data_IF_728736629754
#
_entry.id   IF_728736629754
#
_cell.length_a   1.000
_cell.length_b   1.000
_cell.length_c   1.000
_cell.angle_alpha   90.00
_cell.angle_beta   90.00
_cell.angle_gamma   90.00
#
_symmetry.space_group_name_H-M   'P 1'
#
loop_
_entity.id
_entity.type
_entity.pdbx_description
1 polymer ?
#
# COMPACT_ATOMS: atom_id res chain seq x y z
N UNK A 1 -11.16 6.93 37.82
CA UNK A 1 -10.99 8.07 36.28
C UNK A 1 -10.84 6.73 35.53
N UNK A 2 -12.47 7.08 34.78
CA UNK A 2 -12.08 6.20 32.97
C UNK A 2 -10.94 6.99 32.12
N UNK A 3 -10.11 6.36 31.77
CA UNK A 3 -9.24 6.68 30.97
C UNK A 3 -10.15 6.34 29.51
N UNK A 4 -10.92 7.36 29.17
CA UNK A 4 -11.46 8.20 27.75
C UNK A 4 -10.64 7.99 26.74
N UNK A 5 -10.68 6.57 25.75
CA UNK A 5 -9.97 6.21 24.78
C UNK A 5 -10.31 7.62 24.03
N UNK A 6 -9.24 8.33 23.46
CA UNK A 6 -9.54 9.21 22.11
C UNK A 6 -10.33 8.95 21.57
N UNK A 7 -11.25 9.66 20.97
CA UNK A 7 -12.24 8.48 19.88
C UNK A 7 -11.17 8.67 18.40
N UNK A 8 -11.59 6.98 17.99
CA UNK A 8 -10.45 7.12 16.95
C UNK A 8 -10.65 8.03 15.40
N UNK A 9 -9.74 8.55 15.07
CA UNK A 9 -9.39 9.59 14.03
C UNK A 9 -10.32 9.02 12.84
N UNK A 10 -10.70 9.47 11.72
CA UNK A 10 -11.71 9.57 11.13
C UNK A 10 -10.85 9.48 9.15
N UNK A 11 -10.75 8.97 8.67
CA UNK A 11 -10.37 8.62 7.19
C UNK A 11 -11.35 9.27 6.26
N UNK A 12 -10.97 10.74 5.68
CA UNK A 12 -12.27 10.59 4.92
C UNK A 12 -11.29 10.97 3.01
N UNK A 13 -11.63 10.48 2.49
CA UNK A 13 -11.55 10.23 0.63
C UNK A 13 -11.96 11.35 -0.08
N UNK A 14 -11.13 12.09 -0.64
CA UNK A 14 -11.72 13.45 -1.18
C UNK A 14 -11.79 12.84 -2.67
N UNK A 15 -12.74 13.37 -3.46
CA UNK A 15 -12.49 12.92 -4.97
C UNK A 15 -12.91 11.69 -4.93
N UNK A 16 -12.81 11.02 -6.40
CA UNK A 16 -13.00 9.43 -6.84
C UNK A 16 -12.61 8.99 -8.46
N UNK A 17 -11.45 9.41 -9.13
CA UNK A 17 -10.87 9.51 -9.72
C UNK A 17 -10.86 8.13 -10.99
N UNK A 18 -11.83 8.11 -11.94
CA UNK A 18 -11.81 6.69 -12.69
C UNK A 18 -10.71 6.25 -12.84
N UNK A 19 -9.52 5.82 -12.29
CA UNK A 19 -8.65 5.14 -12.26
C UNK A 19 -8.20 3.67 -11.27
N UNK A 20 -7.63 2.49 -11.56
CA UNK A 20 -7.31 1.57 -10.88
C UNK A 20 -6.27 0.84 -10.96
N UNK A 21 -5.47 0.85 -9.64
CA UNK A 21 -4.02 0.62 -9.12
C UNK A 21 -4.28 -1.27 -8.28
N UNK A 22 -3.93 -2.16 -9.56
CA UNK A 22 -3.91 -3.34 -9.15
C UNK A 22 -5.40 -3.65 -8.63
N UNK A 23 -6.22 -3.41 -9.84
CA UNK A 23 -7.69 -3.74 -10.11
C UNK A 23 -8.70 -3.08 -8.72
N UNK A 24 -8.32 -2.81 -8.35
CA UNK A 24 -8.83 -1.51 -7.11
C UNK A 24 -8.80 -0.02 -7.31
N UNK A 25 -10.16 0.23 -6.68
CA UNK A 25 -9.87 2.09 -7.33
C UNK A 25 -8.81 2.47 -6.26
N UNK A 26 -8.80 3.95 -6.49
CA UNK A 26 -7.48 4.76 -5.28
C UNK A 26 -8.54 5.03 -4.28
N UNK A 27 -9.82 5.22 -4.39
CA UNK A 27 -10.37 5.09 -3.02
C UNK A 27 -10.49 4.02 -2.25
N UNK A 28 -11.14 3.03 -2.71
CA UNK A 28 -11.53 1.54 -2.04
C UNK A 28 -9.62 1.08 -1.48
N UNK A 29 -8.82 1.59 -2.32
CA UNK A 29 -7.12 1.21 -1.63
C UNK A 29 -6.61 2.04 -0.78
N UNK A 30 -7.43 3.21 -0.67
CA UNK A 30 -7.08 4.42 0.59
C UNK A 30 -7.72 4.05 1.79
N UNK A 31 -9.13 3.78 1.83
CA UNK A 31 -10.13 3.50 2.99
C UNK A 31 -9.14 2.03 3.37
N UNK A 32 -8.93 1.19 2.93
CA UNK A 32 -8.25 -0.28 3.19
C UNK A 32 -6.62 0.10 4.08
N UNK A 33 -6.15 1.00 3.20
CA UNK A 33 -5.17 1.64 4.06
C UNK A 33 -5.41 1.93 5.22
N UNK A 34 -6.14 3.14 5.30
CA UNK A 34 -6.63 3.60 6.85
C UNK A 34 -7.55 2.86 7.99
N UNK A 35 -7.99 1.90 7.35
CA UNK A 35 -8.82 1.08 8.00
C UNK A 35 -7.24 0.07 9.09
N UNK A 36 -6.70 -0.27 8.13
CA UNK A 36 -5.30 -1.37 8.46
C UNK A 36 -4.48 -0.63 9.97
N UNK A 37 -4.32 1.35 9.64
CA UNK A 37 -3.91 1.87 10.66
C UNK A 37 -4.40 2.35 11.56
N UNK A 38 -5.71 1.85 11.97
CA UNK A 38 -7.16 1.69 13.08
C UNK A 38 -7.52 3.21 12.69
N UNK A 39 -7.91 3.97 11.78
CA UNK A 39 -8.38 5.15 11.45
C UNK A 39 -9.71 4.53 10.76
N UNK A 40 -11.15 4.89 11.52
CA UNK A 40 -12.24 5.27 11.53
C UNK A 40 -12.50 5.49 9.68
N UNK A 41 -13.37 4.74 8.98
CA UNK A 41 -13.11 5.20 7.48
C UNK A 41 -14.83 5.45 7.43
N UNK A 42 -15.44 5.79 6.52
CA UNK A 42 -17.02 6.77 6.73
C UNK A 42 -17.20 7.80 5.55
N UNK A 43 -18.44 7.68 5.23
CA UNK A 43 -18.47 9.03 3.98
C UNK A 43 -19.22 10.34 4.53
N UNK A 44 -19.79 10.29 6.27
CA UNK A 44 -20.31 11.19 6.46
C UNK A 44 -19.03 11.86 7.26
N UNK A 45 -19.05 13.14 7.10
CA UNK A 45 -18.09 13.89 8.08
C UNK A 45 -18.65 14.11 9.44
N UNK A 46 -17.47 13.73 10.64
CA UNK A 46 -17.72 13.94 12.20
C UNK A 46 -17.44 14.80 12.48
N UNK A 47 -17.45 16.11 12.84
CA UNK A 47 -16.80 17.07 13.28
C UNK A 47 -16.46 16.88 14.83
N UNK A 48 -16.51 16.02 15.62
CA UNK A 48 -16.16 15.62 16.75
C UNK A 48 -15.11 14.94 17.30
N UNK A 49 -14.57 14.29 15.73
CA UNK A 49 -13.21 13.87 16.04
C UNK A 49 -12.26 14.42 14.97
N UNK A 50 -10.98 14.31 15.82
CA UNK A 50 -9.71 14.59 14.32
C UNK A 50 -10.24 14.04 12.94
N UNK A 51 -9.77 14.69 12.02
CA UNK A 51 -10.10 13.67 10.55
C UNK A 51 -8.68 13.52 9.72
N UNK A 52 -8.60 12.94 8.98
CA UNK A 52 -7.70 12.76 7.41
C UNK A 52 -8.22 12.98 6.53
N UNK A 53 -7.99 13.67 5.67
CA UNK A 53 -8.55 14.05 4.59
C UNK A 53 -7.35 13.76 3.92
N UNK A 54 -7.77 12.94 2.71
CA UNK A 54 -6.71 12.35 1.58
C UNK A 54 -7.36 12.74 0.37
N UNK A 55 -6.55 13.62 -0.49
CA UNK A 55 -7.11 14.12 -2.10
C UNK A 55 -6.98 12.49 -2.65
N UNK A 56 -7.58 12.31 -3.35
CA UNK A 56 -7.17 11.15 -4.17
C UNK A 56 -6.75 11.45 -5.87
N UNK A 57 -6.63 13.18 -5.65
CA UNK A 57 -5.98 12.84 -7.02
C UNK A 57 -4.39 12.69 -7.13
N UNK A 58 -4.07 12.33 -6.04
CA UNK A 58 -2.71 11.48 -5.45
C UNK A 58 -2.45 10.11 -5.31
N UNK A 59 -1.71 9.38 -5.05
CA UNK A 59 -1.07 8.20 -4.55
C UNK A 59 0.33 8.70 -4.05
N UNK A 60 0.35 7.90 -2.28
CA UNK A 60 1.15 8.13 -1.49
C UNK A 60 1.59 6.75 -0.59
N UNK A 61 2.86 6.83 -0.56
CA UNK A 61 3.31 5.51 0.72
C UNK A 61 2.02 5.71 1.90
N UNK A 62 1.78 4.03 2.20
CA UNK A 62 1.47 4.27 3.53
C UNK A 62 1.78 4.03 4.98
N UNK A 63 3.58 4.78 4.64
CA UNK A 63 3.74 5.37 6.01
C UNK A 63 3.65 6.96 6.33
N UNK A 64 2.95 7.83 5.78
CA UNK A 64 2.68 9.32 5.77
C UNK A 64 1.43 8.98 6.61
N UNK A 65 0.47 7.95 6.51
CA UNK A 65 -0.53 8.12 7.40
C UNK A 65 -0.17 7.69 8.29
N UNK A 66 0.86 6.67 8.88
CA UNK A 66 1.20 6.19 10.14
C UNK A 66 1.86 7.60 10.77
N UNK A 67 2.39 8.49 10.33
CA UNK A 67 2.76 9.67 11.01
C UNK A 67 2.19 10.87 11.08
N UNK A 68 0.82 11.22 9.84
CA UNK A 68 -0.21 12.03 10.35
C UNK A 68 -0.85 11.96 11.33
N UNK A 69 -0.96 10.92 11.83
CA UNK A 69 -1.73 10.08 13.28
C UNK A 69 -1.45 11.18 14.28
N UNK A 70 -0.27 11.25 14.42
CA UNK A 70 0.36 12.02 15.62
C UNK A 70 0.60 13.60 15.31
N UNK A 71 0.12 14.26 14.33
CA UNK A 71 0.69 15.43 13.86
C UNK A 71 -0.99 16.10 13.59
N UNK A 72 -1.71 16.66 14.42
CA UNK A 72 -2.85 16.95 14.33
C UNK A 72 -2.14 18.25 13.66
N UNK A 73 -3.55 19.25 13.42
CA UNK A 73 -3.52 20.44 12.25
C UNK A 73 -2.21 20.53 11.23
N UNK A 74 -1.89 19.64 10.65
CA UNK A 74 -0.75 19.68 9.20
C UNK A 74 -0.93 19.19 8.45
N UNK A 75 -0.52 19.75 7.28
CA UNK A 75 -0.78 19.30 5.86
C UNK A 75 0.27 19.27 5.57
N UNK A 76 0.14 17.65 4.31
CA UNK A 76 1.41 17.27 3.30
C UNK A 76 0.40 17.74 2.34
N UNK A 77 2.34 18.69 1.86
CA UNK A 77 1.94 19.35 0.62
C UNK A 77 2.77 18.64 -0.51
N UNK A 78 2.39 18.57 -1.80
CA UNK A 78 3.15 18.19 -2.94
C UNK A 78 2.59 19.91 -4.16
N UNK A 79 3.70 20.18 -4.73
CA UNK A 79 3.90 21.29 -5.65
C UNK A 79 2.80 22.39 -5.22
N UNK A 80 2.48 22.90 -3.54
CA UNK A 80 1.67 23.52 -3.72
C UNK A 80 0.41 22.97 -3.36
N UNK A 81 -0.27 21.59 -3.54
CA UNK A 81 -1.54 20.79 -3.48
C UNK A 81 -1.30 20.41 -2.41
N UNK A 82 -2.87 20.61 -1.38
CA UNK A 82 -2.57 19.76 -0.24
C UNK A 82 -2.69 18.05 -0.83
N UNK A 83 -2.45 17.28 0.00
CA UNK A 83 -2.32 15.62 -0.18
C UNK A 83 -3.00 14.50 0.64
N UNK A 84 -2.65 15.20 2.03
CA UNK A 84 -3.08 14.55 3.04
C UNK A 84 -3.05 16.08 4.34
N UNK A 85 -4.49 15.83 4.56
CA UNK A 85 -4.38 17.08 6.05
C UNK A 85 -5.20 16.34 7.09
N UNK A 86 -4.92 16.76 8.32
CA UNK A 86 -4.92 16.15 9.67
C UNK A 86 -5.80 17.33 10.08
N UNK A 87 -7.03 17.07 10.60
CA UNK A 87 -7.47 18.45 11.11
C UNK A 87 -8.02 17.45 12.60
N UNK A 88 -7.74 18.37 13.37
CA UNK A 88 -8.34 18.31 15.02
C UNK A 88 -9.80 18.58 14.62
N UNK A 89 -10.39 18.10 15.94
CA UNK A 89 -12.02 17.99 16.34
C UNK A 89 -12.49 19.08 16.01
N UNK A 90 -13.46 19.60 15.74
CA UNK A 90 -14.28 21.07 15.52
C UNK A 90 -13.90 21.58 14.41
N UNK A 91 -13.09 21.60 13.79
CA UNK A 91 -12.50 22.02 12.39
C UNK A 91 -13.35 21.28 11.21
N UNK A 92 -13.63 22.64 10.67
CA UNK A 92 -14.45 22.08 9.26
C UNK A 92 -13.04 21.51 8.15
N UNK A 93 -13.59 20.98 7.12
CA UNK A 93 -13.23 20.48 6.05
C UNK A 93 -12.65 20.76 4.99
N UNK A 94 -13.13 22.24 4.82
CA UNK A 94 -12.78 23.28 4.13
C UNK A 94 -12.04 24.56 4.48
N UNK A 95 -10.97 23.99 5.97
CA UNK A 95 -9.87 24.49 6.92
C UNK A 95 -8.97 24.71 5.40
N UNK A 96 -8.71 26.06 5.23
CA UNK A 96 -7.41 26.25 4.40
C UNK A 96 -6.54 25.76 4.96
N UNK A 97 -5.74 25.24 3.93
CA UNK A 97 -4.65 24.35 4.66
C UNK A 97 -3.36 25.23 4.70
N UNK A 98 -3.51 26.33 4.26
CA UNK A 98 -2.42 27.66 4.62
C UNK A 98 -2.00 27.81 5.82
N UNK A 99 -3.18 27.64 6.21
CA UNK A 99 -2.85 28.08 8.37
C UNK A 99 -2.80 26.76 9.07
N UNK A 100 -2.04 25.60 8.27
CA UNK A 100 -1.98 24.89 9.02
C UNK A 100 -0.42 24.49 9.17
N UNK A 101 0.04 23.73 10.56
CA UNK A 101 1.63 23.33 9.98
C UNK A 101 1.75 22.48 8.20
N UNK A 102 2.68 23.06 7.57
CA UNK A 102 3.06 22.37 6.26
C UNK A 102 3.82 21.62 6.04
N UNK A 103 4.04 20.35 5.58
CA UNK A 103 4.81 19.64 5.12
C UNK A 103 5.43 19.46 3.92
N UNK A 104 6.39 19.65 3.37
CA UNK A 104 6.36 19.49 2.29
C UNK A 104 7.13 17.83 2.19
N UNK A 105 6.56 17.46 0.94
CA UNK A 105 6.40 16.03 0.96
C UNK A 105 7.58 15.73 -0.14
N UNK A 106 8.34 16.38 -0.66
CA UNK A 106 9.38 16.29 -1.03
C UNK A 106 11.02 16.27 -0.39
N UNK A 107 10.73 17.22 0.84
CA UNK A 107 11.54 17.41 1.23
C UNK A 107 11.72 17.07 2.75
N UNK A 108 10.21 16.74 3.23
CA UNK A 108 10.17 16.34 4.74
C UNK A 108 10.80 14.30 4.49
N UNK A 109 11.38 14.27 5.72
CA UNK A 109 11.80 13.16 6.08
C UNK A 109 11.23 12.65 7.77
N UNK A 110 10.20 10.77 7.16
CA UNK A 110 9.52 10.73 8.16
C UNK A 110 11.04 9.75 9.08
N UNK A 111 10.13 9.71 10.68
CA UNK A 111 11.49 9.02 11.31
C UNK A 111 11.92 7.92 11.19
N UNK A 112 13.16 7.52 11.36
CA UNK A 112 14.16 6.51 10.62
C UNK A 112 13.29 5.36 11.40
N UNK A 113 12.79 5.33 12.75
CA UNK A 113 12.35 4.18 13.17
C UNK A 113 10.81 3.20 13.05
N UNK A 114 10.51 4.56 12.12
CA UNK A 114 9.25 3.83 11.21
C UNK A 114 9.29 3.08 9.80
N UNK A 115 10.66 3.92 9.17
CA UNK A 115 10.93 3.24 8.17
C UNK A 115 12.53 2.70 8.18
N UNK A 116 11.81 0.94 7.87
CA UNK A 116 12.57 0.24 8.40
C UNK A 116 13.28 -0.05 6.43
N UNK A 117 13.22 1.34 5.68
CA UNK A 117 13.53 1.41 4.63
C UNK A 117 14.49 2.60 4.30
N UNK A 118 15.66 2.69 3.28
CA UNK A 118 16.60 3.29 3.40
C UNK A 118 15.63 4.45 1.95
N UNK A 119 14.99 4.36 1.66
CA UNK A 119 13.55 5.14 0.32
C UNK A 119 13.07 6.07 0.99
N UNK A 120 12.89 7.11 0.85
CA UNK A 120 11.81 8.00 1.34
C UNK A 120 10.05 7.64 0.76
N UNK A 121 9.57 7.61 1.35
CA UNK A 121 7.75 7.38 0.91
C UNK A 121 7.70 8.48 0.04
N UNK A 122 7.10 7.61 -1.07
CA UNK A 122 6.25 8.25 -2.05
C UNK A 122 5.40 9.32 -1.88
N UNK A 123 5.26 10.46 -2.72
CA UNK A 123 4.00 11.02 -2.81
C UNK A 123 3.73 11.28 -4.31
N UNK A 124 2.95 11.04 -5.14
CA UNK A 124 2.69 11.44 -6.29
C UNK A 124 1.77 11.74 -7.21
N UNK A 125 1.48 12.67 -8.21
CA UNK A 125 -0.35 12.95 -8.89
C UNK A 125 -0.60 11.66 -9.09
N UNK A 126 -1.80 10.98 -9.29
CA UNK A 126 -2.36 9.93 -10.06
C UNK A 126 -3.05 10.31 -11.09
N UNK A 127 -1.95 9.95 -12.80
CA UNK A 127 -3.23 10.44 -13.77
C UNK A 127 -3.90 9.25 -14.58
N UNK A 128 -5.36 9.53 -14.03
CA UNK A 128 -5.72 8.26 -15.09
C UNK A 128 -5.86 7.58 -16.54
N UNK A 129 -4.65 8.75 -17.37
CA UNK A 129 -4.42 8.21 -18.50
C UNK A 129 -3.23 7.26 -18.17
N UNK A 130 -2.18 7.41 -17.33
CA UNK A 130 -1.28 6.64 -17.07
C UNK A 130 -0.68 6.32 -16.02
N UNK A 131 -1.87 4.86 -14.93
CA UNK A 131 -1.80 4.89 -13.23
C UNK A 131 -0.11 4.13 -13.37
N UNK A 132 0.47 3.48 -14.65
CA UNK A 132 2.10 2.63 -14.55
C UNK A 132 2.77 3.24 -13.46
N UNK A 133 2.92 4.37 -13.55
CA UNK A 133 4.27 5.07 -12.51
C UNK A 133 3.39 4.98 -11.25
N UNK A 134 2.78 4.92 -10.63
CA UNK A 134 1.56 4.90 -9.14
C UNK A 134 1.77 3.04 -9.26
N UNK A 135 1.13 2.30 -9.95
CA UNK A 135 1.88 0.98 -9.96
C UNK A 135 2.93 0.68 -9.47
N UNK A 136 4.07 1.04 -10.48
CA UNK A 136 5.42 1.05 -9.72
C UNK A 136 5.72 1.42 -8.48
N UNK A 137 5.58 2.36 -8.47
CA UNK A 137 6.21 3.34 -7.39
C UNK A 137 5.67 2.25 -5.68
N UNK A 138 3.93 1.73 -6.04
CA UNK A 138 3.53 1.04 -4.92
C UNK A 138 3.61 -0.64 -4.86
N UNK A 139 3.96 -0.97 -6.15
CA UNK A 139 4.75 -2.30 -5.71
C UNK A 139 6.38 -2.25 -5.75
N UNK A 140 6.90 -1.04 -5.60
CA UNK A 140 8.66 -0.97 -4.96
C UNK A 140 8.55 -0.54 -3.83
N UNK A 141 7.24 0.03 -3.40
CA UNK A 141 7.08 0.09 -1.96
C UNK A 141 6.50 -1.16 -0.75
N UNK A 142 6.51 -2.03 -1.59
CA UNK A 142 6.07 -3.11 -1.43
C UNK A 142 7.45 -4.08 -0.97
N UNK A 143 8.17 -3.49 -1.21
CA UNK A 143 9.97 -4.67 -1.15
C UNK A 143 10.62 -4.08 0.75
N UNK A 144 10.12 -4.73 1.60
CA UNK A 144 10.45 -4.57 2.64
C UNK A 144 11.65 -5.40 2.89
N UNK A 145 12.75 -4.52 3.45
CA UNK A 145 14.15 -4.82 4.12
C UNK A 145 14.90 -5.48 2.66
N UNK A 146 15.95 -6.15 3.35
CA UNK A 146 16.55 -6.66 2.41
C UNK A 146 15.97 -8.20 1.68
N UNK A 147 16.09 -7.47 0.07
CA UNK A 147 16.01 -8.79 -0.76
C UNK A 147 17.07 -9.67 -1.18
N UNK A 148 16.66 -10.58 -1.61
CA UNK A 148 17.87 -11.22 -2.71
C UNK A 148 18.17 -10.96 -3.60
N UNK A 149 19.82 -11.34 -4.15
CA UNK A 149 19.82 -10.46 -5.44
C UNK A 149 19.27 -11.38 -6.65
N UNK A 150 18.88 -12.81 -6.39
CA UNK A 150 17.91 -13.14 -7.64
C UNK A 150 16.52 -12.38 -7.45
N UNK A 151 15.76 -12.13 -6.38
CA UNK A 151 14.67 -11.47 -6.60
C UNK A 151 14.74 -9.85 -6.83
N UNK A 152 16.02 -9.22 -6.74
CA UNK A 152 16.16 -7.92 -7.07
C UNK A 152 16.56 -7.80 -8.80
N UNK A 153 17.48 -8.75 -9.12
CA UNK A 153 17.76 -8.41 -10.65
C UNK A 153 17.11 -9.15 -11.42
N UNK A 154 16.52 -10.51 -11.52
CA UNK A 154 16.00 -11.35 -12.04
C UNK A 154 14.66 -11.10 -11.76
N UNK A 155 13.71 -10.96 -10.70
CA UNK A 155 12.42 -11.39 -11.27
C UNK A 155 11.65 -10.46 -10.60
N UNK A 156 12.59 -9.47 -10.46
CA UNK A 156 12.00 -7.88 -10.27
C UNK A 156 10.71 -7.44 -11.28
N UNK A 157 11.18 -7.48 -12.43
CA UNK A 157 10.41 -6.91 -13.51
C UNK A 157 9.57 -8.11 -13.81
N UNK A 158 9.60 -9.55 -13.94
CA UNK A 158 8.90 -10.66 -14.60
C UNK A 158 7.40 -10.24 -13.61
N UNK A 159 8.19 -10.29 -11.93
CA UNK A 159 7.06 -10.24 -11.07
C UNK A 159 5.65 -8.69 -10.47
N UNK A 160 6.75 -7.78 -11.00
CA UNK A 160 5.64 -6.81 -11.34
C UNK A 160 4.38 -6.90 -12.63
N UNK A 161 4.98 -7.50 -13.28
CA UNK A 161 3.73 -7.75 -14.94
C UNK A 161 3.21 -8.40 -14.91
N UNK A 162 3.62 -9.93 -13.69
CA UNK A 162 2.85 -11.04 -13.95
C UNK A 162 1.98 -10.56 -12.33
N UNK A 163 2.56 -9.77 -11.30
CA UNK A 163 1.32 -9.45 -10.63
C UNK A 163 0.36 -8.12 -10.73
N UNK A 164 0.81 -7.74 -12.18
CA UNK A 164 -0.15 -6.37 -12.45
C UNK A 164 -1.46 -7.54 -13.13
N UNK A 165 -1.16 -8.45 -14.04
CA UNK A 165 -2.20 -9.00 -15.00
C UNK A 165 -3.02 -9.86 -14.03
N UNK A 166 -2.41 -10.34 -13.20
CA UNK A 166 -3.15 -11.55 -11.87
C UNK A 166 -3.84 -10.35 -11.54
N UNK A 167 -3.56 -9.25 -10.84
CA UNK A 167 -4.59 -8.03 -10.65
C UNK A 167 -6.01 -7.77 -11.44
N UNK A 168 -5.23 -7.43 -12.47
CA UNK A 168 -6.16 -6.95 -13.93
C UNK A 168 -7.38 -8.50 -13.77
N UNK A 169 -7.02 -9.27 -13.99
CA UNK A 169 -7.82 -10.57 -14.25
C UNK A 169 -8.79 -10.58 -12.82
N UNK A 170 -8.50 -10.07 -11.67
CA UNK A 170 -9.08 -10.13 -11.03
C UNK A 170 -8.80 -11.69 -9.79
N UNK A 171 -7.94 -11.67 -10.10
CA UNK A 171 -7.24 -13.03 -8.88
C UNK A 171 -7.11 -12.55 -7.73
N UNK A 172 -7.92 -13.69 -7.00
CA UNK A 172 -7.12 -13.38 -5.04
C UNK A 172 -5.29 -13.85 -5.14
N UNK A 173 -4.77 -13.49 -3.83
CA UNK A 173 -3.57 -13.91 -3.78
C UNK A 173 -3.66 -15.03 -3.81
N UNK A 174 -4.57 -15.78 -2.73
CA UNK A 174 -5.35 -17.24 -2.32
C UNK A 174 -4.73 -18.11 -3.57
N UNK A 175 -5.63 -17.60 -4.64
CA UNK A 175 -5.78 -18.55 -5.69
C UNK A 175 -4.77 -18.48 -6.22
N UNK A 176 -3.63 -17.18 -6.21
CA UNK A 176 -2.12 -17.53 -7.02
C UNK A 176 -1.26 -18.62 -6.19
N UNK A 177 -1.43 -18.40 -4.78
CA UNK A 177 -0.78 -19.51 -3.82
C UNK A 177 -1.26 -21.29 -4.28
N UNK A 178 -3.01 -20.99 -4.61
CA UNK A 178 -3.14 -22.35 -5.13
C UNK A 178 -2.27 -23.28 -6.43
N UNK A 179 -2.84 -22.28 -7.23
CA UNK A 179 -2.23 -22.19 -8.51
C UNK A 179 -0.15 -22.81 -8.32
N UNK A 180 0.37 -21.67 -7.42
CA UNK A 180 2.10 -22.33 -7.05
C UNK A 180 1.90 -23.22 -6.61
N UNK A 181 0.57 -23.92 -5.42
CA UNK A 181 1.31 -25.40 -4.64
C UNK A 181 0.98 -26.04 -6.07
N UNK A 182 0.41 -26.06 -7.18
CA UNK A 182 0.17 -27.45 -8.13
C UNK A 182 1.67 -27.23 -8.78
N UNK A 183 2.22 -26.29 -8.58
CA UNK A 183 3.59 -26.11 -9.45
C UNK A 183 4.16 -26.73 -8.74
N UNK A 184 4.38 -26.88 -7.37
CA UNK A 184 4.97 -27.58 -6.24
C UNK A 184 5.10 -28.71 -6.25
N UNK A 185 3.91 -29.50 -6.07
CA UNK A 185 3.46 -30.54 -6.64
C UNK A 185 4.03 -31.30 -7.45
N UNK A 186 3.77 -30.64 -8.95
CA UNK A 186 4.00 -31.22 -10.13
C UNK A 186 5.70 -31.58 -10.43
N UNK A 187 6.23 -30.65 -9.32
CA UNK A 187 8.07 -30.18 -9.56
C UNK A 187 8.47 -31.47 -8.52
N UNK A 188 7.67 -31.46 -7.40
CA UNK A 188 8.13 -33.09 -6.67
C UNK A 188 8.01 -33.90 -7.51
N UNK A 189 6.95 -34.65 -8.04
CA UNK A 189 6.91 -35.46 -8.85
C UNK A 189 7.94 -35.45 -10.24
N UNK A 190 8.00 -34.81 -10.65
CA UNK A 190 9.19 -34.73 -11.64
C UNK A 190 10.44 -35.13 -10.80
N UNK A 191 11.14 -34.55 -9.96
CA UNK A 191 11.92 -34.56 -9.21
C UNK A 191 12.34 -36.67 -8.93
N UNK A 192 10.83 -36.67 -8.11
CA UNK A 192 10.33 -38.48 -7.87
C UNK A 192 10.98 -39.05 -9.01
N UNK A 193 10.25 -39.03 -10.11
CA UNK A 193 10.75 -39.91 -11.43
C UNK A 193 12.42 -39.85 -11.95
N UNK A 194 12.88 -38.05 -11.39
CA UNK A 194 14.52 -38.77 -12.06
C UNK A 194 14.20 -37.32 -13.32
N UNK A 195 13.65 -36.36 -13.29
CA UNK A 195 13.61 -35.71 -14.36
C UNK A 195 13.53 -34.38 -13.71
N UNK A 196 15.35 -33.90 -13.38
CA UNK A 196 15.59 -33.40 -12.54
C UNK A 196 15.48 -31.73 -13.42
N UNK A 197 15.62 -31.62 -14.55
CA UNK A 197 15.97 -30.75 -15.41
C UNK A 197 14.34 -29.81 -15.42
N UNK A 198 13.40 -30.65 -15.80
CA UNK A 198 12.18 -30.41 -15.81
C UNK A 198 11.64 -30.04 -14.40
N UNK A 199 11.81 -30.57 -13.85
CA UNK A 199 11.58 -30.33 -12.26
C UNK A 199 11.89 -29.38 -11.76
N UNK A 200 13.38 -28.50 -12.01
CA UNK A 200 13.69 -27.28 -11.34
C UNK A 200 13.08 -26.57 -12.32
N UNK A 201 13.05 -26.49 -14.07
CA UNK A 201 12.01 -25.44 -14.45
C UNK A 201 10.55 -25.79 -13.90
N UNK A 202 9.83 -26.38 -13.56
CA UNK A 202 8.75 -26.18 -12.75
C UNK A 202 8.63 -25.52 -11.65
N UNK A 203 9.82 -26.12 -11.01
CA UNK A 203 9.99 -25.33 -9.64
C UNK A 203 10.81 -23.74 -9.48
N UNK A 204 11.16 -23.37 -10.72
CA UNK A 204 11.26 -21.80 -10.88
C UNK A 204 9.59 -21.00 -10.92
N UNK A 205 9.42 -21.73 -11.78
CA UNK A 205 7.81 -21.64 -12.07
C UNK A 205 6.88 -21.03 -10.78
N UNK A 206 7.23 -22.12 -9.44
CA UNK A 206 6.37 -22.03 -8.34
C UNK A 206 6.99 -21.01 -7.27
N UNK A 207 8.74 -20.64 -7.86
CA UNK A 207 9.42 -19.60 -6.55
C UNK A 207 8.55 -17.80 -7.43
N UNK A 208 8.26 -18.26 -8.78
CA UNK A 208 8.05 -16.44 -9.12
C UNK A 208 6.46 -16.31 -8.82
N UNK A 209 5.77 -17.62 -8.81
CA UNK A 209 4.02 -17.17 -8.19
C UNK A 209 4.19 -16.96 -6.64
N UNK A 210 4.81 -17.82 -6.04
CA UNK A 210 4.93 -17.31 -4.50
C UNK A 210 5.69 -15.69 -4.40
N UNK A 211 6.11 -15.35 -5.46
CA UNK A 211 7.13 -13.80 -4.93
C UNK A 211 5.76 -12.95 -5.53
N UNK A 212 4.91 -13.24 -6.50
CA UNK A 212 3.68 -12.83 -7.16
C UNK A 212 2.46 -12.52 -5.84
N UNK A 213 2.25 -13.83 -5.12
CA UNK A 213 0.66 -14.08 -4.61
C UNK A 213 1.44 -13.21 -2.93
N UNK A 214 2.57 -13.02 -2.78
CA UNK A 214 3.26 -12.29 -1.28
C UNK A 214 3.11 -10.34 -2.17
N UNK A 215 3.15 -10.09 -3.24
CA UNK A 215 2.87 -8.99 -3.91
C UNK A 215 1.43 -8.28 -4.32
N UNK A 216 1.00 -9.35 -4.45
CA UNK A 216 -0.52 -8.86 -5.03
C UNK A 216 -1.17 -8.81 -3.80
N UNK A 217 -0.83 -9.42 -2.78
CA UNK A 217 -1.51 -9.21 -1.40
C UNK A 217 -1.00 -7.74 -0.69
N UNK A 218 0.21 -7.38 -0.61
CA UNK A 218 0.71 -6.76 -0.06
C UNK A 218 0.27 -5.09 -0.94
N UNK A 219 0.49 -5.22 -2.58
CA UNK A 219 0.08 -4.16 -3.42
C UNK A 219 -1.51 -3.74 -3.18
N UNK A 220 -2.51 -4.86 -2.75
CA UNK A 220 -3.89 -4.16 -2.60
C UNK A 220 -3.94 -4.28 -1.02
N UNK A 221 -3.26 -4.06 -0.41
CA UNK A 221 -3.25 -3.99 1.10
C UNK A 221 -4.07 -4.88 1.60
N UNK A 222 -3.68 -6.32 1.38
CA UNK A 222 -4.51 -7.63 1.80
C UNK A 222 -4.24 -8.19 2.64
N UNK A 223 -2.68 -8.28 3.29
CA UNK A 223 -2.46 -8.98 4.13
C UNK A 223 -2.89 -8.80 5.62
N UNK A 224 -3.17 -9.45 6.12
CA UNK A 224 -3.27 -10.32 7.81
C UNK A 224 -2.97 -9.41 8.38
N UNK A 225 -3.40 -8.91 9.52
CA UNK A 225 -2.67 -8.28 10.77
C UNK A 225 -1.82 -9.19 11.09
N UNK A 226 -1.41 -10.26 11.29
CA UNK A 226 -0.75 -11.63 12.46
C UNK A 226 0.56 -11.00 12.27
N UNK A 227 1.27 -9.52 11.69
CA UNK A 227 2.42 -9.56 12.15
C UNK A 227 2.75 -8.10 13.23
N UNK A 228 1.79 -7.49 13.37
CA UNK A 228 1.47 -6.77 14.15
C UNK A 228 1.21 -7.39 16.00
N UNK A 229 1.49 -8.36 15.78
CA UNK A 229 1.75 -8.92 17.27
C UNK A 229 2.37 -9.56 17.96
N UNK A 230 3.28 -9.96 17.27
CA UNK A 230 4.85 -10.28 17.91
C UNK A 230 5.66 -8.99 18.16
N UNK A 231 5.33 -8.10 18.53
CA UNK A 231 6.24 -7.16 19.94
C UNK A 231 5.60 -6.86 21.06
#
# INVERSE_FOLDING_TARGET
MAETNPAPIQFLAIGDPPVRLFGRTARARAEQVAAKAGLATGEAEDLSRPRILADMGFAWDPAWLAEFKNRPDTALMLDGQPVLVHLAAGRPADTDPATLAQLDARTASLSYFELRKRDRPFVMPLDPADPLPVERALYDASYKGVTDLLTLYLWRRPAFWLTRWAAQAGMSPNQVTLIGFVFCVAAFWLYWNGHYWSGTAVGFVFMVLDTVDGKLARTRSEEHTSELQSH
#
